data_IF_948445772527
#
_entry.id   IF_948445772527
#
_cell.length_a   1.000
_cell.length_b   1.000
_cell.length_c   1.000
_cell.angle_alpha   90.00
_cell.angle_beta   90.00
_cell.angle_gamma   90.00
#
_symmetry.space_group_name_H-M   'P 1'
#
loop_
_entity.id
_entity.type
_entity.pdbx_description
1 polymer ?
#
# COMPACT_ATOMS: atom_id res chain seq x y z
N UNK A 1 -8.87 -0.36 2.50
CA UNK A 1 -8.84 -0.79 3.71
C UNK A 1 -7.33 -1.92 3.67
N UNK A 2 -7.04 -2.20 2.78
CA UNK A 2 -6.39 -3.91 2.69
C UNK A 2 -4.66 -3.14 2.48
N UNK A 3 -4.38 -2.35 1.92
CA UNK A 3 -3.28 -0.90 2.22
C UNK A 3 -3.22 -0.47 3.68
N UNK A 4 -4.53 -0.11 4.40
CA UNK A 4 -4.16 0.18 5.83
C UNK A 4 -4.60 -0.96 6.89
N UNK A 5 -3.92 -2.26 6.21
CA UNK A 5 -4.65 -3.10 7.40
C UNK A 5 -3.69 -3.31 8.75
N UNK A 6 -3.01 -1.88 9.27
CA UNK A 6 -2.23 -2.01 10.30
C UNK A 6 -2.92 -2.47 11.75
N UNK A 7 -1.82 -3.04 12.51
CA UNK A 7 -2.27 -3.58 13.74
C UNK A 7 -2.81 -2.91 14.64
N UNK A 8 -2.93 -1.23 14.29
CA UNK A 8 -3.19 -0.05 15.53
C UNK A 8 -3.92 1.00 14.78
N UNK A 9 -5.18 1.50 15.47
CA UNK A 9 -5.53 2.91 15.12
C UNK A 9 -4.97 3.27 14.30
N UNK A 10 -5.26 4.02 12.70
CA UNK A 10 -4.47 5.07 11.98
C UNK A 10 -5.70 5.88 11.01
N UNK A 11 -5.16 6.97 10.83
CA UNK A 11 -5.67 8.15 9.92
C UNK A 11 -4.74 8.08 9.24
N UNK A 12 -4.60 7.83 8.02
CA UNK A 12 -3.29 7.74 6.69
C UNK A 12 -4.42 7.87 5.44
N UNK A 13 -5.17 7.34 4.88
CA UNK A 13 -6.28 7.67 3.84
C UNK A 13 -7.93 8.44 5.00
N UNK A 14 -8.20 7.46 6.13
CA UNK A 14 -9.07 7.98 6.62
C UNK A 14 -8.87 6.98 8.26
N UNK A 15 -10.04 7.78 8.79
CA UNK A 15 -9.85 7.24 10.49
C UNK A 15 -9.96 5.78 10.48
N UNK A 16 -9.30 4.79 10.54
CA UNK A 16 -9.36 3.37 10.57
C UNK A 16 -9.24 2.72 11.74
N UNK A 17 -10.01 1.76 12.51
CA UNK A 17 -9.52 0.49 13.78
C UNK A 17 -7.99 -0.29 12.76
N UNK A 18 -7.83 -0.43 14.57
CA UNK A 18 -6.55 -1.69 13.83
C UNK A 18 -7.25 -2.91 13.09
N UNK A 19 -6.56 -3.76 12.50
CA UNK A 19 -7.23 -4.41 11.63
C UNK A 19 -8.24 -4.24 10.96
N UNK A 20 -8.04 -3.11 9.92
CA UNK A 20 -9.75 -2.89 9.55
C UNK A 20 -9.87 -4.33 8.44
N UNK A 21 -9.28 -4.98 7.96
CA UNK A 21 -9.97 -6.09 7.14
C UNK A 21 -10.67 -6.61 8.15
N UNK A 22 -9.96 -7.06 9.06
CA UNK A 22 -10.73 -8.36 10.41
C UNK A 22 -11.35 -7.53 10.96
N UNK A 23 -11.36 -6.20 11.26
CA UNK A 23 -12.76 -5.59 11.69
C UNK A 23 -14.06 -5.25 10.69
N UNK A 24 -14.39 -5.61 9.73
CA UNK A 24 -15.24 -5.65 8.92
C UNK A 24 -15.62 -6.92 8.13
N UNK A 25 -14.68 -7.88 8.64
CA UNK A 25 -15.45 -9.33 8.25
C UNK A 25 -16.15 -9.34 9.25
N UNK A 26 -16.19 -8.94 10.63
CA UNK A 26 -17.52 -9.12 11.52
C UNK A 26 -18.84 -9.11 10.87
N UNK A 27 -18.77 -8.17 9.88
CA UNK A 27 -20.18 -7.60 9.13
C UNK A 27 -20.74 -8.87 7.89
N UNK A 28 -19.50 -9.06 7.72
CA UNK A 28 -19.66 -9.83 6.28
C UNK A 28 -19.43 -11.84 6.88
N UNK A 29 -19.33 -12.15 7.75
CA UNK A 29 -19.44 -13.24 8.12
C UNK A 29 -20.05 -14.67 7.52
N UNK A 30 -20.81 -14.28 6.96
CA UNK A 30 -21.93 -14.55 5.86
C UNK A 30 -23.10 -14.07 5.55
N UNK A 31 -23.20 -14.32 3.79
CA UNK A 31 -23.91 -13.37 2.95
C UNK A 31 -25.80 -13.64 3.41
N UNK A 32 -26.15 -12.17 3.65
CA UNK A 32 -27.66 -11.86 3.83
C UNK A 32 -28.15 -12.81 2.67
N UNK A 33 -29.69 -13.42 3.05
CA UNK A 33 -30.08 -13.97 1.85
C UNK A 33 -31.48 -13.49 0.93
N UNK A 34 -31.57 -12.27 1.61
CA UNK A 34 -32.35 -11.20 0.84
C UNK A 34 -31.43 -9.76 -0.05
N UNK A 35 -32.04 -9.05 -0.62
CA UNK A 35 -31.44 -7.88 -1.20
C UNK A 35 -31.15 -6.81 -0.50
N UNK A 36 -32.11 -6.58 0.77
CA UNK A 36 -32.35 -5.52 1.85
C UNK A 36 -31.38 -5.77 2.13
N UNK A 37 -31.55 -7.11 3.22
CA UNK A 37 -30.56 -7.26 4.19
C UNK A 37 -29.35 -7.88 3.77
N UNK A 38 -28.36 -7.87 2.15
CA UNK A 38 -27.37 -8.02 1.79
C UNK A 38 -27.32 -6.57 1.84
N UNK A 39 -27.84 -5.53 0.97
CA UNK A 39 -27.50 -4.07 1.09
C UNK A 39 -27.18 -3.67 2.30
N UNK A 40 -27.62 -3.93 3.40
CA UNK A 40 -27.79 -3.18 5.00
C UNK A 40 -25.92 -3.66 5.47
N UNK A 41 -25.62 -4.94 4.73
CA UNK A 41 -24.62 -5.93 5.17
C UNK A 41 -23.33 -4.73 4.39
N UNK A 42 -23.45 -4.61 3.13
CA UNK A 42 -22.57 -4.09 2.53
C UNK A 42 -22.61 -2.68 2.97
N UNK A 43 -23.90 -1.62 3.55
CA UNK A 43 -23.53 -0.64 3.72
C UNK A 43 -22.76 -0.53 4.85
N UNK A 44 -22.62 -1.79 5.86
CA UNK A 44 -22.05 -2.27 7.23
C UNK A 44 -20.52 -1.87 6.92
N UNK A 45 -20.07 -2.76 5.66
CA UNK A 45 -18.74 -2.52 4.98
C UNK A 45 -18.57 -1.35 4.88
N UNK A 46 -18.90 -0.79 4.16
CA UNK A 46 -18.50 0.86 3.73
C UNK A 46 -18.67 1.68 4.57
N UNK A 47 -19.11 1.58 5.73
CA UNK A 47 -19.64 2.89 6.76
C UNK A 47 -18.27 1.97 7.74
N UNK A 48 -17.29 1.54 7.73
CA UNK A 48 -16.25 1.31 8.09
C UNK A 48 -15.51 2.11 7.54
N UNK A 49 -15.09 2.46 6.48
CA UNK A 49 -14.15 3.03 5.87
C UNK A 49 -14.65 4.54 5.94
N UNK A 50 -15.92 4.97 5.71
CA UNK A 50 -15.97 6.47 5.57
C UNK A 50 -16.54 6.97 6.48
N UNK A 51 -16.96 6.51 8.03
CA UNK A 51 -17.77 6.58 9.20
C UNK A 51 -17.57 6.39 10.20
N UNK A 52 -16.17 5.59 10.43
CA UNK A 52 -15.26 4.67 11.99
C UNK A 52 -15.67 5.77 12.74
N UNK A 53 -15.53 6.68 12.81
CA UNK A 53 -15.37 7.75 13.86
C UNK A 53 -17.01 7.82 14.40
N UNK A 54 -18.04 7.91 13.51
CA UNK A 54 -19.28 7.78 13.71
C UNK A 54 -19.57 9.77 13.65
N UNK A 55 -18.78 10.23 13.28
CA UNK A 55 -18.57 12.07 12.85
C UNK A 55 -19.50 12.34 11.83
N UNK A 56 -19.36 11.42 10.88
CA UNK A 56 -20.48 12.36 10.09
C UNK A 56 -22.06 11.60 9.88
N UNK A 57 -23.02 13.08 9.98
CA UNK A 57 -24.41 12.54 10.58
C UNK A 57 -24.73 12.05 9.13
N UNK A 58 -24.55 12.00 7.73
CA UNK A 58 -25.61 12.08 6.57
C UNK A 58 -23.82 11.09 5.42
N UNK A 59 -24.33 10.24 4.73
CA UNK A 59 -23.97 9.03 4.03
C UNK A 59 -23.90 9.30 2.76
N UNK A 60 -22.96 9.98 1.61
CA UNK A 60 -23.88 10.19 0.77
C UNK A 60 -23.06 9.96 -0.21
N UNK A 61 -23.38 8.90 -1.55
CA UNK A 61 -22.86 8.14 -2.77
C UNK A 61 -22.94 8.55 -3.74
N UNK A 62 -23.43 9.52 -4.50
CA UNK A 62 -23.96 9.67 -5.89
C UNK A 62 -23.25 10.94 -6.07
N UNK A 63 -23.18 11.39 -7.63
CA UNK A 63 -22.50 11.88 -8.29
C UNK A 63 -22.23 13.53 -7.76
N UNK A 64 -23.24 13.41 -7.34
CA UNK A 64 -23.46 14.96 -6.59
C UNK A 64 -22.83 15.52 -5.09
N UNK A 65 -22.50 14.52 -4.53
CA UNK A 65 -21.91 14.28 -2.79
C UNK A 65 -20.04 15.00 -3.97
N UNK A 66 -19.71 15.37 -2.78
CA UNK A 66 -18.52 15.75 -2.67
C UNK A 66 -17.77 14.18 -2.27
N UNK A 67 -16.86 13.76 -3.44
CA UNK A 67 -16.70 12.21 -3.07
C UNK A 67 -15.62 12.60 -1.86
N UNK A 68 -15.74 11.70 -1.15
CA UNK A 68 -14.44 11.47 -0.06
C UNK A 68 -13.50 10.75 -1.29
N UNK A 69 -12.72 11.71 -1.88
CA UNK A 69 -11.65 10.69 -2.56
C UNK A 69 -10.36 10.35 -1.24
N UNK A 70 -9.94 9.73 -1.24
CA UNK A 70 -8.89 9.30 0.10
C UNK A 70 -7.59 10.04 -0.02
N UNK A 71 -7.80 10.75 -1.54
CA UNK A 71 -6.76 12.51 -1.69
C UNK A 71 -7.75 13.51 -1.81
N UNK A 72 -7.20 13.77 -0.62
CA UNK A 72 -8.67 14.92 -0.23
C UNK A 72 -8.75 16.43 -1.26
N UNK A 73 -7.51 16.69 -2.27
CA UNK A 73 -6.82 17.14 -2.53
C UNK A 73 -7.34 16.88 -4.33
N UNK A 74 -8.28 17.76 -4.64
CA UNK A 74 -8.49 17.75 -6.29
C UNK A 74 -7.43 18.09 -7.33
N UNK A 75 -6.56 18.65 -6.83
CA UNK A 75 -5.28 19.15 -7.82
C UNK A 75 -3.94 17.99 -7.33
N UNK A 76 -3.87 16.89 -6.17
CA UNK A 76 -3.09 15.78 -6.30
C UNK A 76 -3.56 14.81 -6.71
N UNK A 77 -4.83 14.84 -6.86
CA UNK A 77 -5.52 13.51 -7.56
C UNK A 77 -5.17 13.78 -8.98
N UNK A 78 -5.56 14.99 -9.57
CA UNK A 78 -5.36 15.32 -10.79
C UNK A 78 -4.07 15.13 -11.08
N UNK A 79 -3.03 15.64 -10.00
CA UNK A 79 -1.50 15.18 -10.45
C UNK A 79 -1.02 13.64 -10.35
N UNK A 80 -1.34 13.06 -9.93
CA UNK A 80 -1.52 11.67 -10.04
C UNK A 80 -2.34 11.18 -11.41
N UNK A 81 -3.39 11.54 -11.42
CA UNK A 81 -4.06 10.54 -12.63
C UNK A 81 -3.34 11.34 -13.59
N UNK A 82 -2.33 12.48 -13.77
CA UNK A 82 -1.62 12.92 -14.87
C UNK A 82 -0.14 11.91 -15.33
N UNK A 83 0.25 11.73 -13.95
CA UNK A 83 1.29 10.79 -14.05
C UNK A 83 0.80 9.14 -14.86
N UNK A 84 -0.58 8.57 -13.96
CA UNK A 84 -0.57 7.57 -14.73
C UNK A 84 -1.28 7.68 -15.89
N UNK A 85 -1.38 8.75 -16.62
CA UNK A 85 -2.42 8.78 -17.85
C UNK A 85 -0.74 9.09 -18.91
N UNK A 86 0.44 9.10 -18.12
CA UNK A 86 1.59 9.82 -19.03
C UNK A 86 2.58 8.31 -19.27
N UNK A 87 3.48 8.41 -18.04
CA UNK A 87 5.00 7.64 -17.99
C UNK A 87 4.71 6.82 -17.08
N UNK A 88 3.83 6.82 -16.00
CA UNK A 88 3.60 5.93 -14.21
C UNK A 88 2.07 4.76 -14.98
N UNK A 89 2.40 4.44 -16.21
CA UNK A 89 0.98 3.55 -16.75
C UNK A 89 0.98 2.03 -15.44
N UNK A 90 -0.14 2.71 -14.69
CA UNK A 90 -0.48 1.24 -14.26
C UNK A 90 -1.97 0.05 -14.51
N UNK A 91 -1.46 -0.91 -14.78
CA UNK A 91 -2.78 -1.66 -15.12
C UNK A 91 -3.37 -2.74 -14.48
N UNK A 92 -4.41 -2.31 -13.97
CA UNK A 92 -4.85 -2.99 -12.98
C UNK A 92 -6.45 -3.74 -13.58
N UNK A 93 -6.88 -4.69 -13.55
CA UNK A 93 -8.33 -5.33 -13.62
C UNK A 93 -8.86 -6.45 -12.57
N UNK A 94 -10.14 -6.34 -12.33
CA UNK A 94 -10.62 -7.53 -11.56
C UNK A 94 -11.38 -8.76 -12.64
N UNK A 95 -10.71 -9.76 -12.08
CA UNK A 95 -11.24 -11.02 -12.78
C UNK A 95 -12.76 -11.86 -12.65
N UNK A 96 -12.91 -11.26 -11.59
CA UNK A 96 -14.01 -12.16 -10.53
C UNK A 96 -14.22 -13.42 -10.54
N UNK A 97 -14.80 -14.31 -9.52
CA UNK A 97 -15.08 -15.55 -9.47
C UNK A 97 -14.17 -16.08 -8.54
N UNK A 98 -13.73 -17.02 -8.98
CA UNK A 98 -12.74 -18.08 -8.29
C UNK A 98 -10.98 -17.49 -7.69
N UNK A 99 -10.88 -16.16 -8.91
CA UNK A 99 -9.79 -15.26 -8.17
C UNK A 99 -9.72 -13.74 -7.60
N UNK A 100 -10.68 -13.37 -7.33
CA UNK A 100 -11.20 -12.21 -6.69
C UNK A 100 -12.95 -11.90 -6.50
N UNK A 101 -13.31 -11.11 -5.21
CA UNK A 101 -14.66 -10.84 -4.73
C UNK A 101 -15.24 -9.94 -5.65
N UNK A 102 -14.36 -9.29 -7.13
CA UNK A 102 -14.94 -7.94 -7.62
C UNK A 102 -15.90 -8.81 -8.65
N UNK A 103 -16.43 -7.46 -9.72
CA UNK A 103 -16.97 -8.01 -10.62
C UNK A 103 -15.79 -8.03 -11.76
N UNK A 104 -15.65 -8.77 -12.68
CA UNK A 104 -15.14 -8.78 -13.48
C UNK A 104 -15.27 -7.81 -14.40
N UNK A 105 -13.82 -6.68 -14.54
CA UNK A 105 -13.62 -5.68 -15.41
C UNK A 105 -12.83 -5.76 -16.83
N UNK A 106 -12.09 -7.01 -16.42
CA UNK A 106 -10.39 -7.13 -17.14
C UNK A 106 -11.84 -7.53 -18.68
N UNK A 107 -12.35 -8.28 -18.65
CA UNK A 107 -13.00 -9.54 -19.79
C UNK A 107 -14.18 -8.56 -20.25
N UNK A 108 -14.94 -7.76 -19.43
CA UNK A 108 -16.14 -6.81 -19.72
C UNK A 108 -15.91 -5.20 -20.23
N UNK A 109 -14.98 -4.86 -19.48
CA UNK A 109 -14.54 -3.35 -20.23
C UNK A 109 -13.74 -2.91 -21.44
N UNK A 110 -13.13 -4.10 -21.66
CA UNK A 110 -11.89 -4.35 -22.89
C UNK A 110 -10.75 -4.16 -22.06
N UNK A 111 -9.73 -4.17 -23.00
CA UNK A 111 -8.22 -4.76 -22.74
C UNK A 111 -7.52 -3.74 -21.13
N UNK A 112 -7.48 -3.57 -20.53
CA UNK A 112 -6.88 -2.51 -19.36
C UNK A 112 -6.25 -1.41 -19.70
N UNK A 113 -5.33 -1.85 -21.07
CA UNK A 113 -4.79 -0.62 -21.86
C UNK A 113 -5.94 0.64 -22.25
N UNK A 114 -6.51 -0.53 -22.77
CA UNK A 114 -7.61 0.87 -23.72
C UNK A 114 -8.86 1.23 -23.14
N UNK A 115 -9.06 1.03 -21.73
CA UNK A 115 -10.10 1.11 -20.85
C UNK A 115 -9.32 2.47 -20.12
N UNK A 116 -8.04 2.78 -19.73
CA UNK A 116 -7.26 3.27 -18.99
C UNK A 116 -7.32 4.02 -20.11
N UNK A 117 -6.47 4.23 -21.50
CA UNK A 117 -6.77 5.75 -22.55
C UNK A 117 -7.80 6.35 -22.22
N UNK A 118 -9.11 5.39 -22.96
CA UNK A 118 -10.35 6.03 -22.69
C UNK A 118 -10.45 7.07 -21.63
N UNK A 119 -9.96 6.58 -20.27
CA UNK A 119 -10.46 7.53 -19.38
C UNK A 119 -9.50 8.59 -18.92
N UNK A 120 -8.32 8.70 -19.07
CA UNK A 120 -7.57 9.09 -19.43
C UNK A 120 -8.26 10.66 -20.69
N UNK A 121 -8.42 10.21 -21.79
CA UNK A 121 -8.73 10.84 -22.88
C UNK A 121 -10.03 11.78 -22.31
N UNK A 122 -10.93 11.02 -21.27
CA UNK A 122 -12.61 11.63 -21.34
C UNK A 122 -11.70 13.23 -19.49
N UNK A 123 -10.88 12.55 -19.01
CA UNK A 123 -10.16 13.24 -17.60
C UNK A 123 -9.32 14.45 -18.73
N UNK A 124 -8.93 14.49 -19.43
CA UNK A 124 -7.69 15.14 -19.70
C UNK A 124 -8.59 16.26 -21.05
N UNK A 125 -9.45 16.22 -21.53
CA UNK A 125 -9.88 16.62 -23.06
C UNK A 125 -9.66 18.03 -23.18
N UNK A 126 -10.16 18.78 -21.74
CA UNK A 126 -10.34 20.03 -21.93
C UNK A 126 -9.05 21.04 -21.67
N UNK A 127 -7.35 20.07 -21.45
CA UNK A 127 -6.55 20.72 -21.86
C UNK A 127 -5.18 19.56 -23.36
N UNK A 128 -6.61 19.00 -24.02
CA UNK A 128 -6.19 18.30 -25.24
C UNK A 128 -5.28 16.95 -25.17
N UNK A 129 -5.37 16.40 -24.08
CA UNK A 129 -4.76 15.68 -24.14
C UNK A 129 -4.90 14.63 -25.75
N UNK A 130 -3.80 13.93 -26.00
CA UNK A 130 -3.55 12.72 -26.86
C UNK A 130 -3.43 11.26 -26.48
N UNK A 131 -4.07 10.71 -27.17
CA UNK A 131 -3.80 8.99 -26.79
C UNK A 131 -2.18 8.97 -26.78
N UNK A 132 -1.06 9.39 -27.65
CA UNK A 132 0.06 9.57 -27.81
C UNK A 132 1.01 9.08 -26.50
N UNK A 133 0.19 10.24 -25.73
CA UNK A 133 0.63 10.61 -24.46
C UNK A 133 1.07 9.46 -23.28
N UNK A 134 0.09 8.83 -23.38
CA UNK A 134 -0.15 7.17 -22.55
C UNK A 134 1.64 6.65 -23.04
N UNK A 135 2.32 6.09 -22.04
CA UNK A 135 3.42 5.67 -22.84
C UNK A 135 3.48 4.52 -21.75
N UNK A 136 3.37 3.18 -22.21
CA UNK A 136 3.18 1.93 -22.20
C UNK A 136 4.09 1.49 -21.13
N UNK A 137 5.35 1.54 -21.99
CA UNK A 137 6.78 0.86 -21.62
C UNK A 137 7.53 2.41 -21.21
N UNK A 138 7.10 3.36 -20.92
CA UNK A 138 8.14 4.06 -20.28
C UNK A 138 8.45 4.07 -19.22
N UNK A 139 8.33 3.54 -17.84
CA UNK A 139 8.90 2.76 -16.82
C UNK A 139 10.11 1.80 -17.39
N UNK A 140 9.70 0.78 -17.85
CA UNK A 140 10.40 -0.30 -18.53
C UNK A 140 12.01 0.68 -19.00
N UNK A 141 11.38 1.45 -19.52
CA UNK A 141 12.68 2.09 -20.78
C UNK A 141 13.58 2.78 -19.70
N UNK A 142 12.72 3.52 -19.14
CA UNK A 142 13.55 4.18 -17.55
C UNK A 142 14.29 3.93 -16.90
N UNK A 143 13.68 3.07 -16.50
CA UNK A 143 14.24 2.70 -14.91
C UNK A 143 14.47 1.18 -14.97
N UNK A 144 14.26 0.42 -16.32
CA UNK A 144 14.75 -1.14 -16.09
C UNK A 144 13.83 -2.04 -15.35
N UNK A 145 13.74 -3.50 -15.58
CA UNK A 145 13.30 -4.12 -14.69
C UNK A 145 14.23 -5.24 -14.61
N UNK A 146 15.84 -5.43 -14.35
CA UNK A 146 16.74 -5.97 -14.65
C UNK A 146 17.99 -4.89 -13.10
N UNK A 147 18.17 -5.42 -12.35
CA UNK A 147 18.67 -5.04 -10.99
C UNK A 147 20.24 -5.25 -10.84
N UNK A 148 20.64 -5.96 -11.94
CA UNK A 148 22.26 -6.62 -11.81
C UNK A 148 22.95 -5.81 -11.57
N UNK A 149 23.36 -4.16 -11.90
CA UNK A 149 24.43 -2.97 -11.70
C UNK A 149 23.66 -2.00 -10.55
N UNK A 150 22.62 -2.46 -9.99
CA UNK A 150 22.32 -1.56 -8.62
C UNK A 150 22.37 -1.41 -7.75
N UNK A 151 22.70 -0.79 -6.76
CA UNK A 151 23.67 -0.66 -5.14
C UNK A 151 22.91 -0.15 -4.43
N UNK A 152 22.91 -0.38 -2.86
CA UNK A 152 22.60 0.35 -2.17
C UNK A 152 20.94 1.00 -1.84
N UNK A 153 19.97 0.23 -2.23
CA UNK A 153 18.64 -0.15 -2.33
C UNK A 153 17.99 -1.16 -1.00
N UNK A 154 16.96 -0.75 -0.60
CA UNK A 154 16.15 -1.42 -0.11
C UNK A 154 14.87 -1.61 0.01
N UNK A 155 14.89 -2.94 -0.44
CA UNK A 155 13.29 -3.48 -1.06
C UNK A 155 12.51 -4.40 -0.05
N UNK A 156 11.72 -3.19 0.83
CA UNK A 156 10.62 -3.85 2.20
C UNK A 156 9.06 -3.95 1.33
N UNK A 157 8.91 -5.35 1.63
CA UNK A 157 7.32 -5.04 0.78
C UNK A 157 6.46 -6.21 2.58
N UNK A 158 5.33 -5.42 2.19
CA UNK A 158 4.30 -6.47 3.23
C UNK A 158 3.30 -7.00 3.07
N UNK A 159 3.19 -8.26 3.95
CA UNK A 159 2.73 -9.73 2.63
C UNK A 159 1.30 -9.30 2.92
N UNK A 160 0.56 -8.39 3.85
CA UNK A 160 -1.29 -7.78 3.57
C UNK A 160 -1.19 -6.63 3.02
N UNK A 161 0.01 -6.32 2.12
CA UNK A 161 -0.37 -4.80 1.24
C UNK A 161 -0.13 -5.92 -0.37
N UNK A 162 -1.98 -5.09 -0.47
CA UNK A 162 -1.64 -5.51 -2.10
C UNK A 162 -0.88 -5.06 -3.69
N UNK A 163 0.15 -4.13 -3.21
CA UNK A 163 1.11 -3.65 -3.88
C UNK A 163 2.21 -4.42 -3.82
N UNK A 164 2.30 -5.52 -2.85
CA UNK A 164 3.53 -6.52 -2.96
C UNK A 164 3.69 -7.42 -4.00
N UNK A 165 2.58 -7.74 -4.91
CA UNK A 165 2.40 -8.47 -6.10
C UNK A 165 3.63 -7.56 -7.14
N UNK A 166 3.42 -6.29 -7.42
CA UNK A 166 4.03 -5.42 -8.06
C UNK A 166 6.15 -5.25 -7.09
N UNK A 167 6.16 -5.68 -6.51
CA UNK A 167 7.33 -5.65 -5.75
C UNK A 167 8.96 -5.72 -6.27
N UNK A 168 9.63 -6.05 -5.58
CA UNK A 168 11.09 -6.85 -6.00
C UNK A 168 11.40 -7.60 -5.02
N UNK A 169 11.52 -9.17 -5.62
CA UNK A 169 11.85 -10.28 -4.63
C UNK A 169 13.14 -10.73 -5.41
N UNK A 170 13.42 -11.98 -4.24
CA UNK A 170 15.16 -12.52 -4.15
C UNK A 170 15.16 -13.28 -5.66
N UNK A 171 13.94 -13.81 -6.17
CA UNK A 171 13.43 -13.79 -7.50
C UNK A 171 13.77 -13.12 -9.06
N UNK A 172 13.21 -11.78 -8.36
CA UNK A 172 13.58 -10.74 -9.40
C UNK A 172 14.90 -11.01 -10.57
N UNK A 173 14.80 -10.52 -11.85
CA UNK A 173 15.72 -10.43 -12.77
C UNK A 173 17.24 -9.29 -11.96
N UNK A 174 18.40 -10.18 -11.87
CA UNK A 174 19.68 -9.68 -11.34
C UNK A 174 19.77 -9.22 -10.05
N UNK A 175 18.69 -9.34 -9.37
CA UNK A 175 18.78 -9.34 -7.53
C UNK A 175 19.61 -10.03 -7.07
N UNK A 176 20.15 -11.09 -7.33
CA UNK A 176 21.04 -12.09 -6.66
C UNK A 176 22.52 -11.27 -6.79
N UNK A 177 22.71 -10.74 -8.14
CA UNK A 177 24.12 -9.96 -7.94
C UNK A 177 23.80 -8.77 -7.68
N UNK A 178 23.05 -8.01 -7.71
CA UNK A 178 22.73 -6.52 -7.20
C UNK A 178 22.74 -6.87 -5.49
N UNK A 179 22.47 -8.00 -5.03
CA UNK A 179 22.85 -8.14 -3.15
C UNK A 179 24.23 -7.95 -2.85
N UNK A 180 25.20 -8.47 -3.61
CA UNK A 180 26.42 -8.37 -3.53
C UNK A 180 26.98 -6.86 -3.77
N UNK A 181 26.09 -5.58 -3.88
CA UNK A 181 26.57 -4.29 -4.21
C UNK A 181 25.88 -3.57 -2.69
N UNK A 182 24.90 -4.47 -2.33
CA UNK A 182 24.02 -3.91 -1.33
C UNK A 182 22.64 -3.52 -1.10
N UNK A 183 22.21 -4.31 -2.38
CA UNK A 183 20.66 -4.29 -2.24
C UNK A 183 20.07 -5.39 -1.30
N UNK A 184 19.34 -4.74 -0.54
CA UNK A 184 18.72 -5.81 0.14
C UNK A 184 17.13 -6.06 0.18
N UNK A 185 16.47 -7.10 0.19
CA UNK A 185 15.26 -7.70 0.16
C UNK A 185 14.48 -7.82 1.75
N UNK A 186 13.36 -7.48 1.60
CA UNK A 186 13.09 -7.51 2.88
C UNK A 186 11.62 -7.96 2.86
N UNK A 187 10.97 -9.18 3.48
CA UNK A 187 9.57 -9.46 3.10
C UNK A 187 9.03 -9.43 4.91
N UNK A 188 7.70 -8.81 4.97
CA UNK A 188 7.56 -8.17 6.30
C UNK A 188 6.06 -9.53 6.35
N UNK A 189 6.17 -10.52 7.47
CA UNK A 189 4.74 -10.75 8.35
C UNK A 189 4.14 -9.76 9.25
N UNK A 190 2.73 -10.09 8.68
CA UNK A 190 1.60 -9.14 9.52
C UNK A 190 1.93 -7.33 9.27
N UNK A 191 2.52 -6.96 7.41
CA UNK A 191 2.30 -5.83 7.53
C UNK A 191 1.91 -5.21 6.14
N UNK A 192 0.92 -4.45 6.40
CA UNK A 192 0.32 -3.76 5.23
C UNK A 192 1.27 -2.34 4.15
N UNK A 193 0.75 -1.74 3.88
CA UNK A 193 1.39 -0.78 2.70
C UNK A 193 2.32 0.10 3.84
N UNK A 194 3.48 -0.03 3.60
CA UNK A 194 4.79 0.22 4.60
C UNK A 194 4.57 0.75 5.71
N UNK A 195 4.67 -0.80 6.60
CA UNK A 195 4.46 -0.66 7.87
C UNK A 195 5.89 -0.26 8.21
N UNK A 196 6.68 -0.69 7.66
CA UNK A 196 8.08 -0.56 8.20
C UNK A 196 8.49 1.09 8.29
N UNK A 197 7.97 2.21 7.48
CA UNK A 197 8.00 3.56 7.75
C UNK A 197 7.15 4.42 8.89
N UNK A 198 6.10 3.63 9.50
CA UNK A 198 5.44 4.14 10.59
C UNK A 198 5.96 4.35 11.89
N UNK A 199 5.89 5.39 12.65
CA UNK A 199 6.06 5.64 13.95
C UNK A 199 6.17 4.08 14.93
N UNK A 200 7.14 3.93 15.34
CA UNK A 200 6.80 2.48 16.54
C UNK A 200 5.58 2.47 17.53
N UNK A 201 5.36 1.89 17.27
CA UNK A 201 4.23 0.78 18.30
C UNK A 201 4.26 0.04 18.95
N UNK A 202 3.77 -0.52 19.87
CA UNK A 202 3.30 -1.63 21.00
C UNK A 202 2.58 -3.16 20.14
N UNK A 203 2.34 -2.52 19.24
CA UNK A 203 1.47 -3.59 18.12
C UNK A 203 2.06 -3.85 16.91
N UNK A 204 3.36 -3.16 17.05
CA UNK A 204 4.44 -3.47 15.79
C UNK A 204 4.71 -5.08 15.51
N UNK A 205 4.51 -5.89 14.57
CA UNK A 205 5.04 -7.64 14.85
C UNK A 205 6.30 -7.68 14.51
N UNK A 206 6.68 -8.79 14.87
CA UNK A 206 8.36 -8.96 15.32
C UNK A 206 8.73 -8.85 14.07
N UNK A 207 8.25 -9.22 12.99
CA UNK A 207 8.98 -9.22 11.65
C UNK A 207 9.46 -7.78 11.29
N UNK A 208 8.45 -6.73 11.81
CA UNK A 208 8.56 -4.87 11.27
C UNK A 208 9.45 -4.44 11.91
N UNK A 209 9.71 -5.25 13.06
CA UNK A 209 10.85 -4.61 14.21
C UNK A 209 12.34 -4.95 14.12
N UNK A 210 12.43 -6.26 13.94
CA UNK A 210 13.66 -6.86 13.10
C UNK A 210 13.80 -6.27 11.91
N UNK A 211 13.08 -6.11 11.33
CA UNK A 211 13.65 -5.31 9.72
C UNK A 211 14.35 -3.93 9.86
N UNK A 212 12.99 -3.09 10.83
CA UNK A 212 13.73 -1.24 11.29
C UNK A 212 14.87 -1.59 11.81
N UNK A 213 15.26 -2.68 12.28
CA UNK A 213 16.48 -2.63 13.51
C UNK A 213 18.00 -2.84 12.20
N UNK A 214 17.45 -4.00 11.21
CA UNK A 214 18.45 -4.24 10.15
C UNK A 214 18.75 -3.21 9.09
N UNK A 215 16.96 -2.32 8.91
CA UNK A 215 17.34 -1.18 7.97
C UNK A 215 18.33 -0.33 8.89
N UNK A 216 18.21 0.10 9.69
CA UNK A 216 19.13 1.40 10.34
C UNK A 216 20.38 1.05 10.30
N UNK A 217 20.79 -0.28 10.99
CA UNK A 217 22.19 -0.83 10.28
C UNK A 217 23.06 -0.90 8.87
N UNK A 218 22.01 -1.25 8.04
CA UNK A 218 22.51 -1.18 6.91
C UNK A 218 22.78 0.40 6.41
N UNK A 219 21.89 1.50 6.74
CA UNK A 219 21.86 2.60 6.29
C UNK A 219 23.14 3.32 6.82
N UNK A 220 22.96 3.02 7.83
CA UNK A 220 24.49 3.42 9.25
C UNK A 220 25.73 3.15 8.21
N UNK A 221 25.63 1.85 7.88
CA UNK A 221 27.01 1.15 7.00
C UNK A 221 27.42 1.88 6.02
N UNK A 222 26.04 2.33 5.13
CA UNK A 222 26.23 3.40 3.99
C UNK A 222 26.77 4.77 4.24
N UNK A 223 26.48 5.63 5.43
CA UNK A 223 26.64 6.63 5.75
C UNK A 223 27.82 6.84 6.23
N UNK A 224 28.34 5.88 7.36
CA UNK A 224 29.63 6.04 7.46
C UNK A 224 30.67 5.10 7.15
N UNK A 225 31.91 6.03 6.75
CA UNK A 225 33.51 5.52 6.17
C UNK A 225 34.06 4.15 6.45
N UNK A 226 33.85 4.32 7.86
CA UNK A 226 34.52 3.31 8.86
C UNK A 226 33.17 1.31 8.24
N UNK A 227 32.40 1.26 7.50
CA UNK A 227 32.36 -0.10 7.14
C UNK A 227 33.06 -0.47 5.54
N UNK A 228 33.85 -1.07 5.97
CA UNK A 228 34.56 -2.09 4.68
C UNK A 228 33.80 -2.91 4.75
N UNK A 229 32.87 -3.24 5.68
CA UNK A 229 31.80 -4.95 4.94
C UNK A 229 30.23 -4.85 5.07
N UNK A 230 29.80 -5.00 4.13
CA UNK A 230 27.93 -4.26 3.94
C UNK A 230 27.49 -5.55 4.87
N UNK A 231 26.14 -5.27 5.47
CA UNK A 231 25.76 -5.98 6.60
C UNK A 231 25.15 -7.07 6.01
N UNK A 232 25.15 -8.23 6.39
CA UNK A 232 24.42 -9.58 6.14
C UNK A 232 22.71 -8.70 6.63
N UNK A 233 21.80 -9.66 5.52
CA UNK A 233 20.69 -9.71 6.19
C UNK A 233 20.23 -10.74 7.29
N UNK A 234 19.75 -10.71 7.99
CA UNK A 234 19.46 -11.82 8.80
C UNK A 234 17.55 -12.72 8.60
N UNK A 235 17.32 -13.50 8.38
CA UNK A 235 15.99 -13.80 7.92
C UNK A 235 14.76 -13.22 9.24
N UNK A 236 13.57 -12.71 8.89
CA UNK A 236 12.58 -11.55 9.42
C UNK A 236 11.95 -12.79 10.37
N UNK A 237 11.17 -12.90 11.58
CA UNK A 237 10.26 -13.35 12.53
C UNK A 237 9.30 -13.70 11.41
N UNK A 238 8.85 -14.86 12.01
CA UNK A 238 8.04 -15.80 11.17
C UNK A 238 7.12 -15.48 11.90
N UNK A 239 6.43 -14.57 13.15
CA UNK A 239 5.21 -14.02 14.21
C UNK A 239 4.85 -15.27 14.75
N UNK A 240 4.97 -16.53 14.31
CA UNK A 240 4.54 -17.56 14.93
C UNK A 240 4.45 -17.63 16.05
N UNK A 241 4.39 -17.30 17.36
CA UNK A 241 3.96 -16.98 18.81
C UNK A 241 3.57 -15.45 19.25
N UNK A 242 3.52 -14.74 18.29
CA UNK A 242 3.45 -13.67 18.05
C UNK A 242 1.93 -13.04 18.34
N UNK A 243 1.25 -12.61 19.52
CA UNK A 243 -0.26 -11.87 19.70
C UNK A 243 -0.19 -10.65 19.91
N UNK A 244 -1.21 -9.83 19.09
CA UNK A 244 -1.27 -8.49 18.92
C UNK A 244 -1.52 -7.91 20.88
N UNK A 245 -0.93 -6.99 21.56
CA UNK A 245 -1.25 -6.47 22.67
C UNK A 245 -2.82 -5.79 22.47
N UNK A 246 -3.27 -5.77 23.67
CA UNK A 246 -4.91 -5.73 23.95
C UNK A 246 -4.88 -3.72 23.83
N UNK A 247 -3.64 -3.53 23.67
CA UNK A 247 -3.41 -1.63 24.01
C UNK A 247 -2.23 -1.18 23.38
N UNK A 248 -2.19 -1.04 22.08
CA UNK A 248 -1.72 -0.61 21.02
C UNK A 248 -1.20 1.05 21.43
N UNK A 249 -0.50 1.27 21.70
CA UNK A 249 0.46 2.78 21.98
C UNK A 249 1.88 2.94 21.24
N UNK A 250 2.00 3.96 20.88
CA UNK A 250 2.90 4.57 20.27
C UNK A 250 3.58 4.56 21.48
N UNK A 251 5.20 4.34 21.07
CA UNK A 251 6.45 4.21 21.76
C UNK A 251 6.99 5.65 21.97
N UNK A 252 6.96 6.18 22.73
CA UNK A 252 7.47 7.62 22.81
C UNK A 252 9.02 7.39 22.86
N UNK A 253 9.80 8.40 21.76
CA UNK A 253 11.44 7.63 21.83
C UNK A 253 11.86 6.35 21.30
N UNK A 254 10.95 5.40 20.70
CA UNK A 254 10.91 4.17 20.29
C UNK A 254 11.68 4.27 19.09
N UNK A 255 12.57 3.28 18.97
CA UNK A 255 13.50 2.77 17.87
C UNK A 255 12.43 2.53 16.63
N UNK A 256 12.89 2.95 15.29
CA UNK A 256 14.25 3.39 14.96
C UNK A 256 14.14 4.90 15.14
N UNK A 257 12.98 5.76 15.07
CA UNK A 257 12.83 6.70 15.20
C UNK A 257 12.86 8.05 16.04
N UNK A 258 12.92 7.76 17.24
CA UNK A 258 13.15 8.30 18.24
C UNK A 258 12.31 9.42 18.78
N UNK A 259 10.73 9.13 17.76
CA UNK A 259 10.24 10.70 17.99
C UNK A 259 9.24 10.99 19.00
N UNK A 260 8.93 12.07 20.00
CA UNK A 260 8.51 12.40 20.64
C UNK A 260 7.08 12.54 21.19
N UNK A 261 6.34 12.43 19.34
CA UNK A 261 5.06 12.63 19.69
C UNK A 261 4.54 11.45 18.34
N UNK A 262 3.31 11.43 18.54
CA UNK A 262 2.53 10.46 17.57
C UNK A 262 2.17 11.66 15.84
N UNK A 263 3.23 11.46 14.68
CA UNK A 263 2.85 12.27 13.70
C UNK A 263 2.57 11.12 12.59
N UNK A 264 1.94 11.38 12.08
CA UNK A 264 1.54 10.88 10.43
C UNK A 264 2.47 11.29 9.54
N UNK A 265 3.55 10.27 9.71
CA UNK A 265 4.25 10.10 7.82
C UNK A 265 3.19 10.59 6.86
N UNK A 266 2.72 11.95 6.64
CA UNK A 266 2.59 12.69 5.34
C UNK A 266 4.03 11.91 4.23
N UNK A 267 3.97 10.96 3.50
CA UNK A 267 4.74 10.52 2.79
C UNK A 267 4.89 11.22 1.33
N UNK A 268 5.56 12.45 1.11
CA UNK A 268 4.79 13.14 -0.02
C UNK A 268 5.61 12.33 -1.24
#
# INVERSE_FOLDING_TARGET
MAMTDYPYPADFFEPLPGYPVKYVCQYAKKAATNEENLAEQIYSIINVYYNYTGQLTDNCFTSNCTTPSPIQNDDEDIAWNWQSCTSLTIQICDRGGDNDFFLNTCDNSGDPVSTNIKLCTELFKDIGYNNNFYKLHDVTIRYGMIYNTTSNIIFSNGNLDPWSAGGVYENSPGIMEAMKNGVYIFYMLGAAHHLDFRTPNTCDPPSVTHERFQVVNIIKCWVYKNCTKLPRPIPLSDNANWQIPNDCQFIEHGYPWGYTKCHEMIIL
#
